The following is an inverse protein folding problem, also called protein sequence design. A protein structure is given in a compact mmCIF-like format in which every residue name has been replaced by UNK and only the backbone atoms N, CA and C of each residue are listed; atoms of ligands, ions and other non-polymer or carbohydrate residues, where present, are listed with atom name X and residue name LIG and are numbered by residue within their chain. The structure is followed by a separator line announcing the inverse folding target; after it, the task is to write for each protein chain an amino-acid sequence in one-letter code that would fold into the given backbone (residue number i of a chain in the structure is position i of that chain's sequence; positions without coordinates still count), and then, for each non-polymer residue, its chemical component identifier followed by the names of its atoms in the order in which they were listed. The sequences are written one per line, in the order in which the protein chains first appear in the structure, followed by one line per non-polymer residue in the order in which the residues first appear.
data_IF_673935300342
#
_entry.id   IF_673935300342
#
_cell.length_a   1.000
_cell.length_b   1.000
_cell.length_c   1.000
_cell.angle_alpha   90.00
_cell.angle_beta   90.00
_cell.angle_gamma   90.00
#
_symmetry.space_group_name_H-M   'P 1'
#
loop_
_entity.id
_entity.type
_entity.pdbx_description
1 polymer ?
#
# COMPACT_ATOMS: atom_id res chain seq x y z
N UNK A 1 -12.20 66.46 1.67
CA UNK A 1 -11.49 67.30 2.75
C UNK A 1 -12.10 66.34 3.77
N UNK A 2 -10.90 66.08 4.87
CA UNK A 2 -9.28 66.48 4.95
C UNK A 2 -8.93 65.28 5.66
N UNK A 3 -7.51 64.95 5.84
CA UNK A 3 -6.64 63.65 6.54
C UNK A 3 -6.42 64.58 8.23
N UNK A 4 -7.32 63.33 9.27
CA UNK A 4 -6.21 63.82 10.45
C UNK A 4 -5.00 62.85 10.70
N UNK A 5 -3.45 63.61 11.03
CA UNK A 5 -2.92 62.99 11.51
C UNK A 5 -2.86 63.31 13.03
N UNK A 6 -1.96 63.39 13.91
CA UNK A 6 -1.08 63.66 15.01
C UNK A 6 -0.61 63.00 15.92
N UNK A 7 0.64 63.24 16.38
CA UNK A 7 1.79 63.97 16.11
C UNK A 7 2.69 63.02 17.26
N UNK A 8 3.88 63.31 17.45
CA UNK A 8 4.94 62.59 18.90
C UNK A 8 5.48 63.60 20.01
N UNK A 9 5.47 62.99 20.77
CA UNK A 9 6.05 63.48 22.14
C UNK A 9 7.17 62.65 22.74
N UNK A 10 8.29 63.04 23.36
CA UNK A 10 8.99 64.46 23.44
C UNK A 10 10.20 63.34 24.05
N UNK A 11 11.78 63.61 23.85
CA UNK A 11 12.80 63.41 24.18
C UNK A 11 13.29 63.79 25.49
N UNK A 12 13.77 62.88 26.45
CA UNK A 12 15.28 63.34 27.42
C UNK A 12 14.50 63.56 28.70
N UNK A 13 15.59 63.02 30.22
CA UNK A 13 16.46 63.81 30.63
C UNK A 13 17.18 62.88 31.75
N UNK A 14 18.42 63.00 31.41
CA UNK A 14 19.19 61.99 33.13
C UNK A 14 19.20 60.96 34.21
N UNK A 15 20.01 60.62 34.32
CA UNK A 15 21.77 61.11 34.79
C UNK A 15 23.01 59.81 34.67
N UNK A 16 23.54 59.71 33.99
CA UNK A 16 24.54 58.95 34.08
C UNK A 16 25.59 58.92 35.35
N UNK A 17 26.27 57.69 35.92
CA UNK A 17 27.21 57.77 36.51
C UNK A 17 27.44 56.60 36.41
N UNK A 18 29.09 56.45 36.08
CA UNK A 18 30.18 56.21 35.81
C UNK A 18 30.76 54.94 36.70
N UNK A 19 30.52 53.43 35.82
CA UNK A 19 31.58 52.92 37.24
C UNK A 19 32.07 51.63 35.74
N UNK A 20 33.30 51.74 35.43
CA UNK A 20 34.21 51.19 34.91
C UNK A 20 34.32 49.63 34.83
N UNK A 21 34.29 48.29 33.69
CA UNK A 21 34.97 46.98 33.93
C UNK A 21 34.92 46.96 32.33
N UNK A 22 35.87 46.27 31.94
CA UNK A 22 36.61 45.69 30.91
C UNK A 22 35.92 45.45 29.27
N UNK A 23 36.66 45.66 28.05
CA UNK A 23 35.45 45.57 27.27
C UNK A 23 36.60 43.67 26.43
N UNK A 24 36.09 43.37 25.37
CA UNK A 24 36.33 42.29 24.45
C UNK A 24 36.55 41.03 24.91
N UNK A 25 35.89 40.20 23.86
CA UNK A 25 35.08 40.22 22.54
C UNK A 25 33.54 39.80 23.01
N UNK A 26 33.20 41.02 22.09
CA UNK A 26 31.34 41.25 21.51
C UNK A 26 31.70 39.73 19.97
N UNK A 27 31.43 39.09 21.09
CA UNK A 27 29.52 37.94 20.13
C UNK A 27 28.64 38.81 19.66
N UNK A 28 29.81 38.83 18.02
CA UNK A 28 28.21 40.16 17.39
C UNK A 28 27.03 39.02 17.33
N UNK A 29 26.33 39.45 18.25
CA UNK A 29 24.96 38.31 18.42
C UNK A 29 24.46 38.35 17.39
N UNK A 30 24.54 36.66 17.07
CA UNK A 30 23.45 36.66 15.31
C UNK A 30 21.99 37.15 15.69
N UNK A 31 21.90 38.08 15.06
CA UNK A 31 19.95 38.24 15.21
C UNK A 31 19.70 37.24 15.01
N UNK A 32 18.41 36.43 16.11
CA UNK A 32 17.80 35.33 15.61
C UNK A 32 17.03 35.40 14.32
N UNK A 33 17.45 34.52 13.56
CA UNK A 33 17.03 33.71 12.30
C UNK A 33 16.03 32.72 12.38
N UNK A 34 14.96 33.37 11.69
CA UNK A 34 13.95 32.12 11.47
C UNK A 34 14.40 31.05 10.82
N UNK A 35 14.58 29.52 11.01
CA UNK A 35 15.39 28.31 10.88
C UNK A 35 14.45 27.01 10.47
N UNK A 36 13.03 27.05 10.51
CA UNK A 36 12.05 26.42 10.01
C UNK A 36 12.49 25.43 8.82
N UNK A 37 12.88 23.98 9.46
CA UNK A 37 13.20 22.92 8.42
C UNK A 37 12.04 21.82 8.16
N UNK A 38 11.95 21.43 6.88
CA UNK A 38 11.39 20.33 7.45
C UNK A 38 11.90 18.75 8.15
N UNK A 39 10.86 18.41 8.36
CA UNK A 39 11.07 16.86 9.37
C UNK A 39 11.97 15.66 8.48
N UNK A 40 12.77 15.18 9.28
CA UNK A 40 13.93 14.28 8.24
C UNK A 40 12.67 13.41 7.37
N UNK A 41 11.78 12.42 8.18
CA UNK A 41 11.35 11.74 7.40
C UNK A 41 10.29 12.22 6.14
N UNK A 42 9.68 13.48 6.40
CA UNK A 42 9.25 14.41 5.30
C UNK A 42 10.22 14.57 3.97
N UNK A 43 11.25 14.61 4.12
CA UNK A 43 12.72 14.66 3.09
C UNK A 43 13.04 13.34 2.31
N UNK A 44 12.83 12.20 3.34
CA UNK A 44 13.14 10.83 3.18
C UNK A 44 11.81 10.38 1.97
N UNK A 45 10.63 11.16 2.20
CA UNK A 45 9.17 10.39 1.73
C UNK A 45 9.25 10.60 0.15
N UNK A 46 9.75 9.48 -0.90
CA UNK A 46 9.80 9.71 -1.87
C UNK A 46 8.97 8.31 -2.84
N UNK A 47 7.66 8.84 -3.26
CA UNK A 47 7.29 8.18 -4.48
C UNK A 47 7.37 8.18 -6.01
N UNK A 48 8.20 7.22 -6.32
CA UNK A 48 8.97 7.21 -7.67
C UNK A 48 7.92 7.38 -8.91
N UNK A 49 6.63 6.59 -8.51
CA UNK A 49 5.55 6.27 -9.76
C UNK A 49 5.08 8.12 -9.71
N UNK A 50 4.71 8.73 -8.75
CA UNK A 50 4.01 9.91 -8.64
C UNK A 50 4.97 10.98 -8.96
N UNK A 51 6.10 10.94 -8.91
CA UNK A 51 7.00 11.81 -9.54
C UNK A 51 7.51 12.05 -10.46
N UNK A 52 7.30 10.29 -11.50
CA UNK A 52 6.85 10.29 -12.81
C UNK A 52 5.67 10.71 -13.56
N UNK A 53 4.74 10.48 -13.04
CA UNK A 53 3.12 10.97 -13.59
C UNK A 53 2.81 12.12 -12.90
N UNK A 54 3.14 12.71 -11.90
CA UNK A 54 2.74 14.38 -11.97
C UNK A 54 3.92 15.33 -12.47
N UNK A 55 5.20 14.58 -13.21
CA UNK A 55 6.20 15.80 -13.22
C UNK A 55 6.55 15.33 -14.22
N UNK A 56 5.79 14.51 -14.99
CA UNK A 56 6.19 14.10 -17.01
C UNK A 56 5.25 15.20 -17.19
N UNK A 57 6.12 16.22 -17.89
CA UNK A 57 5.52 17.22 -18.96
C UNK A 57 5.81 16.60 -20.64
N UNK A 58 5.30 15.48 -20.78
CA UNK A 58 5.46 15.04 -22.01
C UNK A 58 4.18 15.73 -22.60
N UNK A 59 4.26 16.74 -23.24
CA UNK A 59 3.45 16.98 -24.51
C UNK A 59 3.03 15.70 -25.42
N UNK A 60 1.67 15.67 -25.42
CA UNK A 60 1.23 14.23 -26.27
C UNK A 60 0.72 14.76 -27.47
N UNK A 61 1.40 14.13 -28.48
CA UNK A 61 0.82 14.46 -29.67
C UNK A 61 -0.32 15.12 -29.72
N UNK A 62 -0.02 16.42 -30.81
CA UNK A 62 -1.64 16.80 -30.70
C UNK A 62 -2.62 16.36 -31.55
N UNK A 63 -2.02 15.43 -32.77
CA UNK A 63 -2.98 14.78 -33.40
C UNK A 63 -3.30 13.61 -33.29
N UNK A 64 -3.66 13.22 -32.13
CA UNK A 64 -3.96 12.09 -31.35
C UNK A 64 -4.38 11.73 -30.14
N UNK A 65 -5.23 11.50 -29.88
CA UNK A 65 -6.06 11.49 -28.60
C UNK A 65 -5.12 10.65 -27.85
N UNK A 66 -4.99 10.96 -26.73
CA UNK A 66 -4.25 10.27 -25.66
C UNK A 66 -5.02 9.48 -25.04
N UNK A 67 -4.25 7.98 -24.56
CA UNK A 67 -5.00 6.88 -24.16
C UNK A 67 -3.85 6.41 -22.63
N UNK A 68 -4.35 7.14 -21.92
CA UNK A 68 -3.86 6.63 -20.65
C UNK A 68 -4.07 5.01 -20.00
N UNK A 69 -3.15 4.33 -20.39
CA UNK A 69 -2.49 3.07 -19.46
C UNK A 69 -1.71 3.12 -18.33
N UNK A 70 -1.62 3.87 -17.64
CA UNK A 70 -0.25 4.03 -16.43
C UNK A 70 -1.62 4.22 -15.25
N UNK A 71 -2.16 4.15 -15.37
CA UNK A 71 -3.35 4.84 -13.84
C UNK A 71 -3.75 3.69 -13.26
N UNK A 72 -3.63 3.08 -12.10
CA UNK A 72 -3.59 1.89 -11.77
C UNK A 72 -5.50 2.28 -10.90
N UNK A 73 -6.20 2.66 -11.22
CA UNK A 73 -7.13 3.44 -10.48
C UNK A 73 -8.44 2.64 -11.49
N UNK A 74 -9.22 1.54 -11.09
CA UNK A 74 -10.16 1.04 -12.15
C UNK A 74 -11.15 1.67 -12.43
N UNK A 75 -11.70 3.25 -12.08
CA UNK A 75 -13.08 3.67 -11.90
C UNK A 75 -12.83 4.78 -12.82
N UNK A 76 -11.76 5.20 -13.56
CA UNK A 76 -11.68 6.34 -14.11
C UNK A 76 -12.15 6.61 -15.42
N UNK A 77 -12.54 5.57 -15.93
CA UNK A 77 -13.35 5.98 -17.22
C UNK A 77 -14.92 5.42 -17.38
N UNK A 78 -15.26 4.98 -16.05
CA UNK A 78 -16.52 4.45 -15.97
C UNK A 78 -16.99 3.20 -16.33
N UNK A 79 -16.21 2.27 -16.87
CA UNK A 79 -16.87 0.97 -17.41
C UNK A 79 -16.60 0.06 -16.47
N UNK A 80 -16.36 0.65 -14.92
CA UNK A 80 -15.84 -0.84 -13.82
C UNK A 80 -16.39 0.33 -12.83
N UNK A 81 -17.92 -0.29 -12.24
CA UNK A 81 -18.32 0.66 -11.94
C UNK A 81 -18.83 -0.41 -10.66
N UNK A 82 -19.26 -0.38 -9.21
CA UNK A 82 -18.83 -0.91 -7.97
C UNK A 82 -20.99 -1.36 -7.84
N UNK A 83 -21.05 -2.66 -8.09
CA UNK A 83 -22.18 -3.18 -7.30
C UNK A 83 -23.45 -2.14 -6.97
N UNK A 84 -25.07 -1.89 -7.46
CA UNK A 84 -25.67 -1.59 -6.51
C UNK A 84 -26.16 -1.52 -5.24
N UNK A 85 -25.95 -3.27 -4.99
CA UNK A 85 -25.68 -3.59 -3.48
C UNK A 85 -24.92 -3.02 -2.55
N UNK A 86 -23.41 -2.38 -2.95
CA UNK A 86 -22.24 -2.14 -2.44
C UNK A 86 -22.33 -0.50 -1.63
N UNK A 87 -22.91 -0.11 -3.05
CA UNK A 87 -23.50 1.64 -2.90
C UNK A 87 -25.09 1.69 -2.03
N UNK A 88 -25.61 0.76 -2.08
CA UNK A 88 -27.02 0.50 -1.36
C UNK A 88 -27.00 0.82 0.25
N UNK A 89 -25.98 -0.63 0.14
CA UNK A 89 -24.99 -0.76 1.78
C UNK A 89 -24.79 0.84 2.30
N UNK A 90 -23.93 1.53 1.80
CA UNK A 90 -23.77 2.86 2.16
C UNK A 90 -24.51 3.88 2.60
N UNK A 91 -25.72 3.83 1.76
CA UNK A 91 -26.80 4.31 2.12
C UNK A 91 -27.80 4.26 3.25
N UNK A 92 -27.99 2.68 3.24
CA UNK A 92 -28.71 2.75 4.58
C UNK A 92 -27.55 2.54 5.77
N UNK A 93 -26.17 2.40 5.45
CA UNK A 93 -25.22 2.69 7.13
C UNK A 93 -25.86 4.03 7.73
N UNK A 94 -25.65 5.09 6.54
CA UNK A 94 -25.99 6.44 6.35
C UNK A 94 -27.43 6.68 7.00
N UNK A 95 -28.17 6.24 6.77
CA UNK A 95 -29.60 6.46 6.69
C UNK A 95 -30.47 5.56 8.44
N UNK A 96 -29.63 4.86 8.34
CA UNK A 96 -29.49 3.99 10.17
C UNK A 96 -28.94 5.31 11.21
N UNK A 97 -28.27 6.11 10.67
CA UNK A 97 -27.73 7.22 11.77
C UNK A 97 -27.00 6.57 12.53
N UNK A 98 -26.38 5.01 12.52
CA UNK A 98 -25.88 4.43 13.84
C UNK A 98 -24.55 4.59 13.51
N UNK A 99 -23.71 5.30 12.64
CA UNK A 99 -22.13 4.99 12.48
C UNK A 99 -21.96 6.46 12.14
N UNK A 100 -22.40 7.23 13.07
CA UNK A 100 -21.82 8.27 12.45
C UNK A 100 -21.19 9.14 14.12
N UNK A 101 -20.90 8.40 15.09
CA UNK A 101 -19.86 8.25 15.94
C UNK A 101 -18.96 8.01 15.69
N UNK A 102 -17.77 8.05 17.03
CA UNK A 102 -16.65 7.66 17.20
C UNK A 102 -16.89 5.92 17.19
N UNK A 103 -15.98 5.13 16.11
CA UNK A 103 -15.40 3.61 16.59
C UNK A 103 -14.27 3.80 17.14
N UNK A 104 -13.75 2.68 18.11
CA UNK A 104 -12.51 1.74 18.45
C UNK A 104 -11.62 2.29 17.37
N UNK A 105 -10.02 2.68 17.64
CA UNK A 105 -8.89 2.80 16.60
C UNK A 105 -9.11 1.24 15.38
N UNK A 106 -8.99 0.59 16.18
CA UNK A 106 -9.35 -1.16 15.10
C UNK A 106 -10.61 -1.26 14.43
N UNK A 107 -11.64 -0.21 14.55
CA UNK A 107 -12.90 -0.37 14.02
C UNK A 107 -13.87 -1.29 15.20
N UNK A 108 -15.04 -1.28 14.25
CA UNK A 108 -15.98 -1.40 14.96
C UNK A 108 -16.14 -3.17 15.62
N UNK A 109 -16.37 -3.24 16.41
CA UNK A 109 -16.38 -4.92 16.72
C UNK A 109 -17.51 -6.15 15.69
N UNK A 110 -18.66 -5.26 15.37
CA UNK A 110 -19.69 -5.70 14.51
C UNK A 110 -18.69 -5.74 13.12
N UNK A 111 -17.87 -5.33 12.65
CA UNK A 111 -17.17 -5.28 11.46
C UNK A 111 -16.40 -5.78 11.55
N UNK A 112 -15.48 -6.04 11.99
CA UNK A 112 -14.36 -6.87 12.39
C UNK A 112 -14.52 -8.34 12.59
N UNK A 113 -16.13 -8.42 13.33
CA UNK A 113 -16.46 -10.29 13.07
C UNK A 113 -16.45 -10.50 11.52
N UNK A 114 -17.40 -9.23 11.06
CA UNK A 114 -17.72 -9.77 9.64
C UNK A 114 -16.61 -10.04 8.67
N UNK A 115 -15.35 -9.17 8.76
CA UNK A 115 -14.34 -9.99 7.72
C UNK A 115 -13.77 -10.42 8.38
N UNK A 116 -13.45 -11.22 9.90
CA UNK A 116 -13.04 -12.33 10.21
C UNK A 116 -13.71 -13.31 9.60
N UNK A 117 -15.22 -13.57 10.08
CA UNK A 117 -15.98 -14.19 9.31
C UNK A 117 -15.63 -15.06 7.81
N UNK A 118 -16.02 -13.80 6.70
CA UNK A 118 -15.70 -13.98 5.83
C UNK A 118 -14.36 -14.47 4.95
N UNK A 119 -13.08 -14.00 5.89
CA UNK A 119 -12.16 -14.87 5.47
C UNK A 119 -11.54 -16.16 6.51
N UNK A 120 -12.27 -16.27 7.51
CA UNK A 120 -12.31 -17.91 8.02
C UNK A 120 -12.20 -18.74 7.41
N UNK A 121 -11.29 -19.86 7.86
CA UNK A 121 -11.15 -21.09 7.40
C UNK A 121 -10.67 -22.36 8.30
N UNK A 122 -10.61 -23.45 7.97
CA UNK A 122 -9.66 -24.18 9.45
C UNK A 122 -8.61 -24.11 9.58
N UNK A 123 -8.10 -23.87 8.22
CA UNK A 123 -6.22 -23.92 8.17
C UNK A 123 -6.04 -22.79 8.28
N UNK A 124 -6.41 -21.69 8.43
CA UNK A 124 -6.61 -20.05 8.82
C UNK A 124 -7.21 -19.41 9.50
N UNK A 125 -7.73 -19.73 11.05
CA UNK A 125 -8.65 -19.74 11.59
C UNK A 125 -7.93 -18.30 11.62
N UNK A 126 -9.73 -17.18 12.18
CA UNK A 126 -10.16 -15.62 12.07
C UNK A 126 -10.81 -15.93 13.25
N UNK A 127 -10.60 -14.79 14.32
CA UNK A 127 -11.69 -13.98 15.09
C UNK A 127 -11.62 -12.54 14.96
N UNK A 128 -12.50 -11.96 15.16
CA UNK A 128 -12.20 -10.61 15.32
C UNK A 128 -11.34 -9.50 16.00
N UNK A 129 -10.61 -10.35 17.40
CA UNK A 129 -9.74 -9.63 17.24
C UNK A 129 -8.47 -9.58 16.63
N UNK A 130 -8.52 -10.81 15.86
CA UNK A 130 -7.30 -10.53 14.26
C UNK A 130 -7.31 -10.03 13.23
N UNK A 131 -8.49 -9.03 13.46
CA UNK A 131 -8.73 -8.08 12.92
C UNK A 131 -8.86 -6.78 12.87
N UNK A 132 -7.99 -5.81 12.09
CA UNK A 132 -7.54 -4.48 11.92
C UNK A 132 -7.85 -3.54 10.93
N UNK A 133 -9.31 -2.82 11.28
CA UNK A 133 -9.79 -1.92 10.37
C UNK A 133 -8.82 -0.76 9.64
N UNK A 134 -8.47 -0.69 8.56
CA UNK A 134 -7.37 0.61 8.30
C UNK A 134 -7.73 1.16 7.13
N UNK A 135 -8.06 2.86 6.93
CA UNK A 135 -7.51 3.60 5.75
C UNK A 135 -7.10 3.27 4.68
N UNK A 136 -7.83 2.42 4.25
CA UNK A 136 -6.79 1.48 2.89
C UNK A 136 -6.20 0.43 3.34
N UNK A 137 -5.77 -0.40 2.24
CA UNK A 137 -4.46 -1.45 2.27
C UNK A 137 -3.41 -0.75 2.33
N UNK A 138 -3.35 0.67 1.99
CA UNK A 138 -1.96 1.30 2.52
C UNK A 138 -1.67 1.90 4.05
N UNK A 139 -2.56 2.03 4.60
CA UNK A 139 -2.41 1.71 6.20
C UNK A 139 -2.33 1.10 6.61
N UNK A 140 -2.85 -0.23 6.05
CA UNK A 140 -2.50 -2.05 6.63
C UNK A 140 -1.05 -2.10 6.70
N UNK A 141 -0.45 -1.76 5.21
CA UNK A 141 1.20 -2.10 5.13
C UNK A 141 2.05 -1.13 5.99
N UNK A 142 1.53 0.19 5.97
CA UNK A 142 2.32 1.40 6.91
C UNK A 142 2.43 0.25 8.35
N UNK A 143 1.10 0.16 8.97
CA UNK A 143 0.92 -0.23 10.13
C UNK A 143 1.65 -1.68 10.56
N UNK A 144 1.48 -2.86 9.18
CA UNK A 144 2.46 -3.75 9.39
C UNK A 144 4.18 -3.70 9.52
N UNK A 145 4.77 -2.79 8.59
CA UNK A 145 5.93 -2.11 8.54
C UNK A 145 6.57 -1.37 9.97
N UNK A 146 5.48 -0.63 10.54
CA UNK A 146 5.78 0.31 11.36
C UNK A 146 5.32 -0.47 12.81
N UNK A 147 5.12 -1.77 13.15
CA UNK A 147 5.09 -2.64 14.11
C UNK A 147 6.05 -3.48 14.17
N UNK A 148 6.83 -4.38 13.15
CA UNK A 148 7.54 -4.94 12.50
C UNK A 148 9.20 -4.48 12.69
N UNK A 149 9.24 -3.20 12.15
CA UNK A 149 10.40 -2.83 11.56
C UNK A 149 11.06 -1.69 12.62
N UNK A 150 12.12 -1.51 13.17
CA UNK A 150 12.70 -0.27 13.64
C UNK A 150 13.91 0.14 12.40
N UNK A 151 13.88 1.75 12.74
CA UNK A 151 14.95 2.19 12.00
C UNK A 151 16.51 1.33 11.90
N UNK A 152 16.61 1.29 10.61
CA UNK A 152 18.14 0.51 10.54
C UNK A 152 18.27 -0.91 10.25
N UNK A 153 16.54 -1.65 10.72
CA UNK A 153 16.27 -3.32 10.06
C UNK A 153 16.40 -2.83 8.74
N UNK A 154 16.12 -4.38 8.01
CA UNK A 154 15.75 -4.39 6.51
C UNK A 154 14.44 -5.19 6.48
N UNK A 155 14.03 -5.04 5.28
CA UNK A 155 12.92 -5.13 4.66
C UNK A 155 12.99 -6.30 3.69
N UNK A 156 12.53 -7.21 2.95
CA UNK A 156 12.65 -7.86 1.44
C UNK A 156 11.50 -6.99 0.72
N UNK A 157 11.32 -6.71 -0.11
CA UNK A 157 10.43 -6.50 -0.97
C UNK A 157 10.61 -7.07 -2.83
N UNK A 158 9.10 -6.88 -3.57
CA UNK A 158 9.52 -7.84 -4.70
C UNK A 158 10.38 -6.79 -5.61
N UNK A 159 10.95 -7.15 -6.56
CA UNK A 159 11.26 -6.56 -8.05
C UNK A 159 10.91 -7.35 -9.15
N UNK A 160 9.91 -6.46 -10.50
CA UNK A 160 9.39 -5.44 -10.03
C UNK A 160 8.26 -5.76 -8.91
N UNK A 161 8.51 -4.76 -8.41
CA UNK A 161 7.08 -4.37 -7.31
C UNK A 161 6.23 -3.19 -6.65
N UNK A 162 5.37 -3.27 -6.23
CA UNK A 162 4.55 -2.10 -5.46
C UNK A 162 4.97 -0.98 -5.41
N UNK A 163 5.17 0.25 -5.86
CA UNK A 163 5.95 1.22 -5.20
C UNK A 163 6.15 1.50 -4.32
N UNK A 164 4.63 1.57 -3.12
CA UNK A 164 4.21 2.03 -2.15
C UNK A 164 5.69 1.42 -0.53
N UNK A 165 5.94 0.24 -0.87
CA UNK A 165 6.58 -0.47 0.05
C UNK A 165 7.64 0.15 0.40
N UNK A 166 8.81 0.60 -1.03
CA UNK A 166 9.66 1.33 -1.08
C UNK A 166 9.13 2.64 -0.13
N UNK A 167 8.61 3.37 -0.65
CA UNK A 167 7.86 4.67 -0.08
C UNK A 167 8.10 4.95 1.61
N UNK A 168 6.99 3.76 2.04
CA UNK A 168 6.90 3.82 3.36
C UNK A 168 8.09 3.48 4.37
N UNK A 169 8.96 2.05 3.65
CA UNK A 169 10.27 2.19 4.08
C UNK A 169 10.92 3.01 4.33
N UNK A 170 11.41 3.79 3.43
CA UNK A 170 12.78 4.66 3.50
C UNK A 170 11.97 6.03 4.14
N UNK A 171 11.06 6.26 4.06
CA UNK A 171 10.81 7.33 5.12
C UNK A 171 10.27 6.67 6.21
N UNK A 172 10.30 5.81 6.72
CA UNK A 172 10.89 5.54 8.61
C UNK A 172 12.09 5.11 8.71
N UNK A 173 12.88 5.21 7.50
CA UNK A 173 14.41 4.99 7.93
C UNK A 173 14.41 3.25 8.04
N UNK A 174 14.07 2.68 7.31
CA UNK A 174 13.99 1.65 6.93
C UNK A 174 15.11 0.88 5.60
N UNK A 175 15.78 0.20 5.70
CA UNK A 175 16.42 -0.42 4.37
C UNK A 175 15.79 -1.39 3.42
N UNK A 176 15.58 -1.45 2.09
CA UNK A 176 14.83 -2.01 1.07
C UNK A 176 16.07 -2.70 0.61
N UNK A 177 15.83 -4.50 0.84
CA UNK A 177 16.47 -5.16 -0.22
C UNK A 177 15.34 -6.19 -0.89
N UNK A 178 15.90 -5.70 -2.46
CA UNK A 178 15.12 -6.01 -3.79
C UNK A 178 15.42 -7.41 -4.25
N UNK A 179 14.44 -8.45 -3.64
CA UNK A 179 14.21 -9.81 -4.46
C UNK A 179 13.79 -9.94 -6.02
N UNK A 180 14.35 -10.33 -6.70
CA UNK A 180 13.83 -10.61 -8.09
C UNK A 180 12.80 -11.53 -8.09
N UNK A 181 11.43 -11.01 -9.03
CA UNK A 181 10.80 -11.91 -9.92
C UNK A 181 11.05 -12.63 -11.11
N UNK A 182 11.11 -13.58 -11.44
CA UNK A 182 11.20 -14.33 -12.67
C UNK A 182 10.59 -14.18 -14.09
N UNK A 183 10.32 -13.50 -14.66
CA UNK A 183 9.64 -13.20 -16.06
C UNK A 183 9.21 -14.36 -16.70
N UNK A 184 10.27 -14.98 -16.67
CA UNK A 184 10.41 -16.06 -17.97
C UNK A 184 9.45 -17.39 -17.13
N UNK A 185 9.65 -17.65 -15.74
CA UNK A 185 8.82 -18.50 -14.83
C UNK A 185 7.54 -17.53 -14.13
N UNK A 186 6.89 -17.18 -15.10
CA UNK A 186 5.57 -16.14 -14.53
C UNK A 186 5.69 -15.37 -13.34
N UNK A 187 6.74 -14.74 -13.60
CA UNK A 187 7.00 -13.74 -12.41
C UNK A 187 7.43 -14.26 -11.04
N UNK A 188 7.77 -15.81 -11.02
CA UNK A 188 7.72 -16.94 -9.77
C UNK A 188 9.15 -15.98 -9.22
N UNK A 189 9.08 -16.08 -7.91
CA UNK A 189 10.06 -15.42 -6.78
C UNK A 189 11.72 -16.17 -6.81
N UNK A 190 12.50 -15.78 -7.19
CA UNK A 190 14.10 -16.49 -7.00
C UNK A 190 14.23 -16.52 -5.75
N UNK A 191 13.64 -17.75 -5.39
CA UNK A 191 13.93 -18.46 -4.13
C UNK A 191 15.30 -18.24 -3.47
N UNK A 192 15.90 -18.75 -4.09
CA UNK A 192 17.68 -18.72 -3.94
C UNK A 192 18.30 -17.27 -3.66
N UNK A 193 18.03 -16.32 -4.70
CA UNK A 193 18.27 -14.99 -4.30
C UNK A 193 18.12 -14.45 -2.94
N UNK A 194 16.22 -15.03 -2.69
CA UNK A 194 15.41 -14.28 -1.57
C UNK A 194 16.21 -15.01 0.06
N UNK A 195 16.50 -16.20 -0.50
CA UNK A 195 17.41 -16.65 0.78
C UNK A 195 18.79 -15.82 1.43
N UNK A 196 19.27 -16.05 0.09
CA UNK A 196 21.28 -15.58 0.11
C UNK A 196 20.73 -13.55 0.49
N UNK A 197 19.70 -12.82 0.38
CA UNK A 197 19.39 -11.19 1.03
C UNK A 197 18.75 -11.72 2.61
N UNK A 198 18.86 -12.62 3.04
CA UNK A 198 18.33 -12.36 4.36
C UNK A 198 19.73 -12.55 5.49
N UNK A 199 19.49 -11.39 6.14
CA UNK A 199 20.14 -11.42 7.22
C UNK A 199 20.33 -11.29 8.85
N UNK A 200 20.97 -10.86 9.62
CA UNK A 200 20.38 -10.53 10.94
C UNK A 200 19.35 -9.73 11.43
N UNK A 201 19.75 -8.40 10.38
CA UNK A 201 18.45 -7.31 10.26
C UNK A 201 17.29 -7.28 9.81
N UNK A 202 17.30 -8.45 8.97
CA UNK A 202 15.63 -8.80 8.31
C UNK A 202 14.50 -8.88 8.82
N UNK A 203 13.74 -8.25 8.98
CA UNK A 203 12.76 -7.96 10.17
C UNK A 203 11.39 -8.32 9.20
N UNK A 204 11.41 -8.41 7.85
CA UNK A 204 10.29 -8.56 7.49
C UNK A 204 9.99 -9.22 5.90
N UNK A 205 9.43 -10.15 5.33
CA UNK A 205 9.67 -10.47 4.31
C UNK A 205 7.95 -10.19 3.45
N UNK A 206 8.25 -9.43 2.48
CA UNK A 206 6.42 -8.71 1.71
C UNK A 206 6.49 -9.60 0.27
N UNK A 207 5.62 -9.92 0.54
CA UNK A 207 4.69 -11.28 -0.72
C UNK A 207 3.73 -10.29 -1.07
N UNK A 208 3.51 -10.07 -2.61
CA UNK A 208 2.37 -9.45 -3.35
C UNK A 208 1.82 -10.48 -4.19
N UNK A 209 0.52 -11.21 -3.65
CA UNK A 209 0.00 -11.99 -4.60
C UNK A 209 -1.52 -11.77 -4.45
N UNK A 210 -2.22 -11.73 -5.57
CA UNK A 210 -1.85 -11.60 -6.69
C UNK A 210 -1.11 -10.30 -7.19
N UNK A 211 -0.13 -10.51 -8.36
CA UNK A 211 0.96 -8.64 -8.22
C UNK A 211 0.39 -7.94 -8.75
N UNK A 212 0.77 -6.47 -8.22
CA UNK A 212 0.91 -5.20 -8.95
C UNK A 212 2.78 -4.91 -9.04
N UNK A 213 2.91 -5.00 -10.36
CA UNK A 213 2.40 -4.63 -11.49
C UNK A 213 2.34 -5.99 -12.36
N UNK A 214 2.72 -7.04 -11.84
CA UNK A 214 3.20 -8.07 -12.89
C UNK A 214 1.85 -8.95 -13.22
N UNK A 215 0.78 -8.93 -13.03
CA UNK A 215 -0.63 -9.96 -13.07
C UNK A 215 0.05 -11.47 -12.61
N UNK A 216 0.78 -11.20 -11.99
CA UNK A 216 1.09 -13.02 -11.84
C UNK A 216 0.30 -13.35 -10.47
N UNK A 217 -0.47 -14.39 -10.41
CA UNK A 217 -1.12 -15.31 -9.44
C UNK A 217 0.02 -16.74 -9.15
N UNK A 218 0.55 -16.99 -7.76
CA UNK A 218 1.61 -17.53 -7.43
C UNK A 218 0.83 -19.24 -7.45
N UNK A 219 1.22 -20.38 -8.07
CA UNK A 219 0.95 -21.65 -7.32
C UNK A 219 1.09 -22.04 -6.36
N UNK A 220 0.12 -22.47 -5.95
CA UNK A 220 0.32 -23.77 -4.22
C UNK A 220 1.49 -23.83 -3.97
N UNK A 221 2.34 -24.59 -4.91
CA UNK A 221 3.42 -25.11 -5.01
C UNK A 221 4.74 -24.38 -4.86
N UNK A 222 4.35 -23.27 -5.52
CA UNK A 222 5.27 -21.43 -5.00
C UNK A 222 5.33 -21.36 -3.68
N UNK A 223 3.83 -20.94 -3.42
CA UNK A 223 3.33 -20.56 -1.93
C UNK A 223 4.22 -21.16 -1.07
N UNK A 224 3.93 -22.61 -0.82
CA UNK A 224 4.69 -23.05 0.08
C UNK A 224 6.33 -23.37 -0.34
N UNK A 225 6.87 -23.21 -1.44
CA UNK A 225 7.99 -22.83 -1.32
C UNK A 225 8.92 -21.57 -0.56
N UNK A 226 8.13 -20.90 -0.80
CA UNK A 226 7.81 -19.16 -0.13
C UNK A 226 8.02 -19.49 1.39
N UNK A 227 7.01 -20.41 1.76
CA UNK A 227 6.96 -20.45 3.96
C UNK A 227 8.04 -20.95 3.90
N UNK A 228 8.38 -22.42 3.07
CA UNK A 228 9.48 -23.13 3.31
C UNK A 228 10.85 -21.91 3.44
N UNK A 229 10.86 -21.21 2.80
CA UNK A 229 12.29 -20.39 2.79
C UNK A 229 11.86 -19.35 4.44
N UNK A 230 11.07 -18.63 4.50
CA UNK A 230 10.74 -18.06 5.86
C UNK A 230 10.62 -18.56 6.79
N UNK A 231 10.35 -20.24 7.37
CA UNK A 231 9.96 -21.01 8.35
C UNK A 231 11.93 -21.21 8.51
N UNK A 232 12.93 -21.24 7.41
CA UNK A 232 14.02 -22.20 7.80
C UNK A 232 14.65 -20.62 8.16
N UNK A 233 14.64 -19.36 7.90
CA UNK A 233 15.42 -18.37 8.25
C UNK A 233 14.49 -17.11 9.16
N UNK A 234 12.97 -17.73 9.95
CA UNK A 234 12.45 -17.37 10.66
C UNK A 234 12.24 -16.52 10.81
N UNK A 235 11.93 -15.89 9.86
CA UNK A 235 11.10 -14.22 9.34
C UNK A 235 9.73 -14.18 8.98
N UNK A 236 8.78 -13.25 9.22
CA UNK A 236 7.28 -13.34 9.12
C UNK A 236 7.23 -12.64 7.57
N UNK A 237 6.00 -12.93 7.57
CA UNK A 237 5.74 -12.40 6.08
C UNK A 237 4.36 -11.53 6.31
N UNK A 238 4.85 -10.33 5.34
CA UNK A 238 3.80 -9.33 5.01
C UNK A 238 3.14 -9.69 3.89
N UNK A 239 1.62 -10.19 3.73
CA UNK A 239 1.14 -10.59 2.71
C UNK A 239 0.05 -9.46 2.24
N UNK A 240 0.51 -8.92 1.15
CA UNK A 240 -0.32 -7.67 0.42
C UNK A 240 -1.08 -8.56 -0.47
N UNK A 241 -2.78 -8.88 -0.16
CA UNK A 241 -3.38 -9.79 -1.09
C UNK A 241 -5.00 -9.01 -1.20
N UNK A 242 -4.30 -7.87 -1.65
CA UNK A 242 -5.64 -7.06 -2.10
C UNK A 242 -5.86 -7.18 -3.18
N UNK A 243 -5.64 -7.80 -3.80
CA UNK A 243 -5.83 -8.17 -5.68
C UNK A 243 -6.57 -9.84 -5.05
N UNK A 244 -6.80 -10.71 -3.95
CA UNK A 244 -7.33 -11.55 -3.85
C UNK A 244 -8.75 -11.96 -4.24
N UNK A 245 -8.55 -13.46 -4.24
CA UNK A 245 -9.86 -13.80 -5.23
C UNK A 245 -9.92 -13.09 -6.85
N UNK A 246 -9.16 -11.64 -7.28
CA UNK A 246 -8.95 -11.49 -8.59
C UNK A 246 -8.54 -12.59 -9.59
N UNK A 247 -8.61 -13.53 -9.82
CA UNK A 247 -8.06 -14.55 -10.61
C UNK A 247 -9.00 -14.70 -11.83
N UNK A 248 -8.40 -15.02 -12.95
CA UNK A 248 -9.41 -15.13 -14.03
C UNK A 248 -8.69 -15.99 -15.33
N UNK A 249 -7.45 -16.29 -14.70
CA UNK A 249 -6.98 -18.18 -15.84
C UNK A 249 -7.45 -19.30 -14.70
N UNK A 250 -7.25 -20.24 -15.76
CA UNK A 250 -7.38 -21.20 -15.22
C UNK A 250 -6.66 -22.03 -13.35
N UNK A 251 -5.67 -20.86 -12.49
CA UNK A 251 -5.51 -21.40 -11.56
C UNK A 251 -6.27 -20.28 -10.29
N UNK A 252 -6.12 -20.89 -9.60
CA UNK A 252 -6.96 -20.60 -7.98
C UNK A 252 -5.87 -19.85 -7.22
N UNK A 253 -7.01 -18.77 -6.70
CA UNK A 253 -6.19 -17.90 -5.40
C UNK A 253 -5.94 -18.75 -4.70
N UNK A 254 -5.30 -18.92 -3.65
CA UNK A 254 -5.37 -19.32 -2.23
C UNK A 254 -3.83 -18.11 -1.60
N UNK A 255 -5.11 -17.46 -0.38
CA UNK A 255 -4.32 -17.13 0.38
C UNK A 255 -3.27 -17.69 1.30
N UNK A 256 -2.33 -17.05 1.19
CA UNK A 256 -1.15 -17.29 1.94
C UNK A 256 -0.68 -18.07 3.36
N UNK A 257 -1.46 -17.36 3.89
CA UNK A 257 -1.79 -17.91 5.62
C UNK A 257 -2.79 -19.55 5.75
N UNK A 258 -3.29 -19.63 4.67
CA UNK A 258 -3.74 -20.99 4.77
C UNK A 258 -3.60 -22.59 4.17
N UNK A 259 -1.68 -21.67 3.93
CA UNK A 259 -0.69 -22.80 3.53
C UNK A 259 0.21 -22.95 4.68
N UNK A 260 0.07 -21.84 5.66
CA UNK A 260 0.98 -21.92 6.68
C UNK A 260 0.75 -22.55 8.02
N UNK A 261 1.80 -23.38 8.29
CA UNK A 261 1.63 -23.90 9.77
C UNK A 261 2.04 -23.97 10.49
N UNK A 262 3.60 -22.60 10.37
CA UNK A 262 4.19 -21.89 11.52
C UNK A 262 5.23 -21.04 11.22
N UNK A 263 4.83 -20.00 9.66
CA UNK A 263 5.40 -18.90 9.69
C UNK A 263 4.05 -18.03 10.22
N UNK A 264 4.24 -17.30 10.98
CA UNK A 264 3.69 -15.87 11.36
C UNK A 264 3.12 -15.53 10.15
N UNK A 265 2.01 -14.60 9.38
CA UNK A 265 1.61 -13.66 8.47
C UNK A 265 0.74 -12.40 9.23
N UNK A 266 1.29 -11.19 8.72
CA UNK A 266 -0.16 -10.08 8.72
C UNK A 266 -0.28 -9.87 7.30
N UNK A 267 -1.85 -10.69 6.97
CA UNK A 267 -2.18 -10.28 5.65
C UNK A 267 -3.18 -9.04 5.81
N UNK A 268 -2.97 -8.34 4.55
CA UNK A 268 -3.29 -6.96 4.14
C UNK A 268 -4.58 -7.16 2.61
N UNK A 269 -5.35 -6.38 3.01
CA UNK A 269 -6.61 -6.29 2.05
C UNK A 269 -7.79 -5.32 2.42
N UNK A 270 -8.74 -5.30 1.37
CA UNK A 270 -9.59 -4.40 1.49
C UNK A 270 -10.77 -4.03 0.39
N UNK A 271 -11.39 -3.45 0.31
CA UNK A 271 -12.44 -3.32 -0.77
C UNK A 271 -11.68 -2.50 -2.02
N UNK A 272 -10.98 -1.77 -2.32
CA UNK A 272 -10.33 -1.31 -3.03
C UNK A 272 -10.45 -0.90 -4.63
N UNK A 273 -10.26 -2.52 -4.72
CA UNK A 273 -9.51 -3.04 -5.90
C UNK A 273 -10.98 -4.21 -6.28
N UNK A 274 -11.36 -5.19 -5.42
CA UNK A 274 -11.91 -6.37 -5.30
C UNK A 274 -13.69 -5.74 -5.71
N UNK A 275 -14.17 -4.62 -4.90
CA UNK A 275 -15.24 -4.15 -5.31
C UNK A 275 -15.30 -2.50 -5.81
N UNK A 276 -14.04 -2.22 -6.03
CA UNK A 276 -13.95 -1.18 -7.24
C UNK A 276 -14.31 -0.09 -6.57
N UNK A 277 -14.04 0.52 -5.32
CA UNK A 277 -14.21 1.65 -4.65
C UNK A 277 -12.98 2.19 -4.22
N UNK A 278 -11.92 2.59 -4.33
CA UNK A 278 -10.59 3.04 -4.25
C UNK A 278 -10.52 3.78 -3.17
N UNK A 279 -11.49 5.03 -3.75
CA UNK A 279 -12.15 6.01 -3.36
C UNK A 279 -12.20 6.18 -1.52
N UNK A 280 -13.28 5.60 -0.99
CA UNK A 280 -13.29 5.07 0.11
C UNK A 280 -12.71 4.09 1.07
N UNK A 281 -11.04 4.28 0.83
CA UNK A 281 -10.55 4.14 2.28
C UNK A 281 -10.58 3.08 3.12
N UNK A 282 -11.48 1.86 2.68
CA UNK A 282 -11.72 0.84 4.16
C UNK A 282 -10.74 -0.49 3.12
N UNK A 283 -9.86 -0.80 4.47
CA UNK A 283 -8.82 -1.76 4.04
C UNK A 283 -8.61 -2.29 5.83
N UNK A 284 -8.39 -3.25 5.81
CA UNK A 284 -7.75 -4.62 6.85
C UNK A 284 -6.64 -4.91 7.17
N UNK A 285 -6.10 -5.48 8.15
CA UNK A 285 -5.07 -6.59 8.68
C UNK A 285 -5.77 -7.68 9.03
N UNK A 286 -5.21 -9.26 8.78
CA UNK A 286 -5.69 -10.20 9.08
C UNK A 286 -4.45 -10.48 9.58
N UNK A 287 -4.50 -10.75 10.83
CA UNK A 287 -3.50 -11.49 11.99
C UNK A 287 -3.48 -13.05 11.64
N UNK A 288 -2.35 -13.49 10.92
CA UNK A 288 -2.45 -14.98 11.18
C UNK A 288 -1.39 -14.99 12.06
N UNK A 289 -1.24 -15.27 13.26
CA UNK A 289 -0.29 -15.97 14.39
C UNK A 289 -0.35 -17.33 14.57
N UNK A 290 1.34 -17.75 14.30
CA UNK A 290 1.14 -19.49 14.37
C UNK A 290 2.12 -19.73 15.67
N UNK A 291 1.73 -20.85 16.55
CA UNK A 291 2.58 -20.57 17.64
C UNK A 291 3.29 -19.69 18.60
N UNK A 292 2.14 -18.74 18.70
CA UNK A 292 2.47 -17.44 19.38
C UNK A 292 3.80 -16.84 19.02
N UNK A 293 3.95 -15.95 17.86
CA UNK A 293 5.02 -15.90 17.95
C UNK A 293 5.24 -14.87 17.59
N UNK A 294 3.79 -13.84 17.09
CA UNK A 294 4.11 -12.76 17.08
C UNK A 294 2.94 -12.44 18.72
N UNK A 295 2.60 -13.18 19.15
CA UNK A 295 1.69 -13.30 21.17
C UNK A 295 1.00 -11.68 20.67
N UNK A 296 1.20 -11.41 21.97
CA UNK A 296 0.22 -10.02 22.47
C UNK A 296 0.91 -8.82 22.33
N UNK A 297 1.93 -8.81 22.12
CA UNK A 297 3.00 -7.87 21.72
C UNK A 297 3.02 -7.32 20.75
N UNK A 298 2.88 -7.91 19.36
CA UNK A 298 2.17 -7.20 17.99
C UNK A 298 1.29 -6.75 17.88
N UNK A 299 0.29 -7.49 18.78
CA UNK A 299 -1.39 -7.32 18.68
C UNK A 299 -1.44 -6.13 19.44
N UNK A 300 -0.36 -5.52 20.63
CA UNK A 300 -0.43 -4.42 21.80
C UNK A 300 0.01 -2.82 20.74
N UNK A 301 0.54 -3.78 19.65
CA UNK A 301 2.01 -2.99 18.96
C UNK A 301 0.67 -2.41 17.64
N UNK A 302 0.22 -3.08 16.98
CA UNK A 302 -0.78 -2.79 15.97
C UNK A 302 -2.10 -1.95 16.70
N UNK A 303 -2.65 -2.02 17.56
CA UNK A 303 -3.89 -1.64 18.39
C UNK A 303 -2.95 -0.16 18.77
N UNK A 304 -2.12 0.32 19.87
CA UNK A 304 -1.33 1.03 19.87
C UNK A 304 -0.93 1.70 18.65
N UNK A 305 -0.43 1.00 17.43
CA UNK A 305 -0.38 2.03 16.15
C UNK A 305 -1.88 2.69 15.38
N UNK A 306 -2.45 1.96 15.86
CA UNK A 306 -4.11 2.28 15.36
C UNK A 306 -4.58 3.75 15.71
N UNK A 307 -4.12 4.15 17.19
CA UNK A 307 -4.50 5.24 17.42
C UNK A 307 -4.19 6.39 17.16
N UNK A 308 -3.33 6.58 16.39
CA UNK A 308 -2.65 7.71 16.24
C UNK A 308 -3.60 8.02 14.93
N UNK A 309 -4.13 7.77 14.08
CA UNK A 309 -4.84 7.85 13.09
C UNK A 309 -6.64 7.83 12.95
N UNK A 310 -6.92 6.57 13.57
CA UNK A 310 -7.94 6.49 14.64
C UNK A 310 -9.04 5.36 13.75
N UNK A 311 -8.68 4.71 12.68
CA UNK A 311 -9.18 4.31 11.99
C UNK A 311 -10.05 4.51 10.75
N UNK A 312 -10.65 3.72 9.84
CA UNK A 312 -11.16 3.98 8.23
C UNK A 312 -12.75 4.62 9.10
N UNK A 313 -13.15 5.80 7.83
CA UNK A 313 -14.61 6.01 8.18
C UNK A 313 -15.67 5.37 8.84
N UNK A 314 -16.56 5.93 9.49
CA UNK A 314 -17.20 4.56 9.83
C UNK A 314 -18.81 3.75 9.33
N UNK A 315 -19.14 5.17 8.81
CA UNK A 315 -20.10 5.03 7.43
C UNK A 315 -19.47 3.39 6.81
N UNK A 316 -18.26 3.54 6.27
CA UNK A 316 -18.27 2.40 5.04
C UNK A 316 -17.70 1.41 6.03
N UNK A 317 -17.36 1.33 7.18
CA UNK A 317 -17.46 0.10 8.56
C UNK A 317 -18.48 -0.46 8.71
N UNK A 318 -20.30 0.56 8.87
CA UNK A 318 -21.15 0.28 9.07
C UNK A 318 -21.47 -0.69 7.74
N UNK A 319 -21.32 -0.26 6.68
CA UNK A 319 -21.61 -0.74 5.38
C UNK A 319 -21.59 -2.39 5.46
N UNK A 320 -19.96 -2.64 5.67
CA UNK A 320 -19.03 -3.44 5.65
C UNK A 320 -20.15 -4.87 5.67
N UNK A 321 -21.02 -5.27 6.76
CA UNK A 321 -21.36 -6.94 6.66
C UNK A 321 -22.59 -6.54 5.17
N UNK A 322 -23.18 -5.57 5.10
CA UNK A 322 -23.76 -5.74 3.56
C UNK A 322 -23.05 -5.94 2.67
N UNK A 323 -22.20 -4.98 2.39
CA UNK A 323 -21.43 -5.10 1.53
C UNK A 323 -20.58 -6.78 0.96
N UNK A 324 -19.78 -7.55 2.14
CA UNK A 324 -19.43 -8.67 2.39
C UNK A 324 -20.54 -9.61 2.25
N UNK A 325 -21.98 -9.79 2.62
CA UNK A 325 -23.04 -10.42 2.24
C UNK A 325 -23.97 -10.51 0.98
N UNK A 326 -23.83 -9.56 1.03
CA UNK A 326 -25.12 -9.00 -0.64
C UNK A 326 -24.61 -8.89 -2.09
N UNK A 327 -23.17 -8.70 -1.69
CA UNK A 327 -22.90 -8.06 -3.21
C UNK A 327 -22.83 -9.75 -3.72
N UNK A 328 -23.43 -9.84 -5.42
CA UNK A 328 -23.59 -10.62 -5.71
C UNK A 328 -22.50 -10.82 -6.27
N UNK A 329 -22.37 -12.77 -6.44
CA UNK A 329 -21.35 -13.63 -7.43
C UNK A 329 -21.25 -13.02 -8.78
N UNK A 330 -21.92 -12.60 -9.25
CA UNK A 330 -22.26 -12.35 -10.89
C UNK A 330 -21.34 -10.78 -10.69
N UNK A 331 -21.24 -10.13 -9.96
CA UNK A 331 -20.87 -8.87 -10.00
C UNK A 331 -19.52 -9.40 -10.27
N UNK A 332 -18.50 -10.02 -9.12
CA UNK A 332 -17.06 -10.69 -9.46
C UNK A 332 -16.96 -11.33 -10.57
N UNK A 333 -17.82 -12.37 -11.03
CA UNK A 333 -17.50 -13.04 -12.44
C UNK A 333 -17.50 -12.31 -13.63
N UNK A 334 -18.65 -10.99 -14.02
CA UNK A 334 -18.64 -10.29 -14.75
C UNK A 334 -17.39 -9.45 -14.44
N UNK A 335 -16.84 -8.85 -13.44
CA UNK A 335 -15.10 -7.78 -13.27
C UNK A 335 -14.33 -9.13 -13.95
N UNK A 336 -14.40 -9.97 -13.44
CA UNK A 336 -13.23 -11.23 -14.07
C UNK A 336 -12.94 -11.42 -15.52
N UNK A 337 -14.20 -11.99 -16.14
CA UNK A 337 -14.85 -12.22 -17.44
C UNK A 337 -13.92 -10.47 -18.24
N UNK A 338 -14.37 -9.60 -17.83
CA UNK A 338 -13.96 -8.11 -18.37
C UNK A 338 -12.54 -8.06 -18.55
N UNK A 339 -11.64 -8.50 -17.33
CA UNK A 339 -10.53 -8.24 -16.80
C UNK A 339 -9.55 -9.12 -17.65
N UNK A 340 -10.17 -10.37 -18.51
CA UNK A 340 -9.73 -11.64 -18.81
C UNK A 340 -9.76 -11.30 -19.81
N UNK A 341 -11.36 -10.92 -20.94
CA UNK A 341 -11.00 -10.60 -22.33
C UNK A 341 -10.24 -9.34 -22.32
N UNK A 342 -10.11 -8.39 -22.04
CA UNK A 342 -8.85 -7.26 -21.95
C UNK A 342 -7.62 -7.87 -21.85
N UNK A 343 -7.58 -8.49 -21.32
CA UNK A 343 -5.89 -9.13 -20.96
C UNK A 343 -5.55 -10.08 -21.92
N UNK A 344 -6.16 -11.08 -22.70
CA UNK A 344 -6.41 -11.66 -23.92
C UNK A 344 -5.81 -10.86 -25.01
N UNK A 345 -6.99 -10.07 -25.39
CA UNK A 345 -6.59 -8.99 -26.52
C UNK A 345 -5.23 -7.96 -26.01
N UNK A 346 -4.66 -7.69 -25.07
CA UNK A 346 -3.60 -6.74 -24.74
C UNK A 346 -2.56 -7.97 -25.25
N UNK A 347 -2.63 -8.79 -24.45
CA UNK A 347 -1.47 -9.13 -24.53
C UNK A 347 -1.18 -10.26 -26.07
N UNK A 348 -2.37 -10.45 -26.88
CA UNK A 348 -2.16 -11.06 -27.97
C UNK A 348 -1.93 -9.63 -29.11
N UNK A 349 -2.17 -8.56 -28.98
CA UNK A 349 -1.87 -7.53 -29.34
C UNK A 349 -0.36 -7.10 -29.61
N UNK A 350 -0.07 -6.90 -28.13
CA UNK A 350 1.19 -7.00 -27.73
C UNK A 350 2.24 -7.92 -28.03
N UNK A 351 2.37 -9.29 -28.32
CA UNK A 351 2.92 -10.54 -28.59
C UNK A 351 2.94 -10.39 -30.03
N UNK A 352 2.09 -9.56 -30.72
CA UNK A 352 2.40 -9.98 -32.47
C UNK A 352 2.81 -8.48 -32.82
N UNK A 353 4.04 -7.54 -31.64
CA UNK A 353 4.48 -6.45 -32.59
C UNK A 353 5.73 -7.05 -32.13
N UNK A 354 6.87 -7.04 -33.14
CA UNK A 354 8.40 -7.27 -33.13
C UNK A 354 8.83 -6.43 -31.89
N UNK A 355 9.78 -6.95 -31.00
CA UNK A 355 10.51 -6.61 -29.83
C UNK A 355 10.00 -6.65 -28.71
N UNK A 356 8.47 -6.75 -28.13
CA UNK A 356 7.97 -6.96 -27.43
C UNK A 356 7.51 -8.46 -27.17
N UNK A 357 7.54 -8.56 -25.48
CA UNK A 357 7.40 -9.74 -24.62
C UNK A 357 6.96 -9.44 -24.01
N UNK A 358 5.56 -9.61 -24.06
CA UNK A 358 4.02 -9.58 -23.05
C UNK A 358 4.31 -10.45 -22.10
N UNK A 359 4.13 -10.57 -20.54
CA UNK A 359 3.98 -11.96 -20.24
C UNK A 359 2.33 -12.08 -19.63
N UNK A 360 2.13 -13.17 -20.12
CA UNK A 360 0.67 -13.32 -19.32
C UNK A 360 0.40 -13.52 -17.61
N UNK A 361 -0.84 -11.98 -17.50
CA UNK A 361 -1.17 -11.97 -16.59
C UNK A 361 -2.36 -13.34 -16.00
N UNK A 362 -2.49 -13.81 -14.98
CA UNK A 362 -3.35 -14.62 -14.21
C UNK A 362 -4.11 -14.01 -13.04
N UNK A 363 -3.95 -12.95 -12.73
CA UNK A 363 -4.90 -11.80 -11.90
C UNK A 363 -4.47 -10.63 -12.42
N UNK A 364 -5.37 -9.83 -11.05
CA UNK A 364 -5.10 -8.40 -10.56
C UNK A 364 -5.95 -7.54 -12.00
N UNK A 365 -4.83 -6.27 -12.24
CA UNK A 365 -5.18 -5.75 -13.52
C UNK A 365 -4.45 -5.12 -14.21
N UNK A 366 -3.26 -5.64 -14.67
CA UNK A 366 -2.18 -5.36 -14.75
C UNK A 366 -1.32 -6.65 -15.28
N UNK A 367 -0.37 -6.50 -16.78
CA UNK A 367 0.79 -6.92 -17.30
C UNK A 367 2.12 -6.27 -17.32
N UNK A 368 3.11 -6.62 -17.68
CA UNK A 368 4.17 -6.30 -17.66
C UNK A 368 4.61 -7.02 -18.73
N UNK A 369 5.66 -6.34 -19.83
CA UNK A 369 5.99 -6.57 -21.12
C UNK A 369 7.48 -6.13 -21.19
N UNK A 370 8.53 -7.32 -21.33
CA UNK A 370 9.69 -7.15 -21.56
C UNK A 370 9.95 -6.20 -23.07
N UNK A 371 11.15 -5.87 -23.26
CA UNK A 371 11.48 -4.66 -23.85
C UNK A 371 12.96 -5.56 -24.76
N UNK A 372 12.49 -5.89 -25.81
CA UNK A 372 13.86 -6.46 -26.31
C UNK A 372 14.36 -5.03 -27.66
N UNK A 373 15.61 -4.07 -26.55
CA UNK A 373 16.18 -3.63 -27.89
C UNK A 373 16.98 -3.72 -29.18
N UNK A 374 17.51 -4.74 -29.03
CA UNK A 374 17.81 -5.23 -30.22
C UNK A 374 17.37 -5.10 -31.52
N UNK A 375 15.78 -4.86 -31.41
CA UNK A 375 15.37 -5.07 -33.24
C UNK A 375 15.03 -3.82 -33.12
N UNK A 376 15.10 -2.90 -33.00
CA UNK A 376 15.48 -1.26 -32.62
C UNK A 376 16.19 -0.32 -33.25
N UNK A 377 17.53 -1.26 -33.56
CA UNK A 377 19.20 -1.02 -33.11
C UNK A 377 19.64 -1.12 -34.89
N UNK A 378 19.05 -2.29 -35.82
CA UNK A 378 19.86 -2.19 -36.93
C UNK A 378 18.77 -2.39 -38.36
N UNK A 379 18.47 -1.03 -38.87
CA UNK A 379 18.48 -0.70 -40.11
C UNK A 379 20.10 -1.33 -41.11
N UNK A 380 19.89 -2.62 -40.99
CA UNK A 380 21.17 -3.42 -41.30
C UNK A 380 20.42 -4.86 -41.40
N UNK A 381 20.09 -5.37 -42.48
CA UNK A 381 20.98 -6.58 -43.73
C UNK A 381 21.10 -5.89 -45.02
#
# INVERSE_FOLDING_TARGET
MHSKGNLPSVLDVHVNVAGKSSMLGKMKGKKARWSVRPSEMSNKTFNPIRAIVDSMKVQPNPNKTTIALSIGDPTVFGNLPTDPEVTQAMKDALDSGKYNGYAPSVGYLSSREEVASYYHCPEAPLEAKDVILTSGCSQAIELCLAVLVNPGQNILVPRPGFSLYRTLAESMGIEVKLYNLLPEKSWGIDLKQLESLIDEKTACLVVNNPSNPCGSVFSRSHLRKILAVAARQCVPILADEIYGDMVFSNSKFEPLATLSSNVPILSCGGLAKRWLVPGWRLGWILIHDRRDIFGNEIRDGLVKLSQRILGPCTLVQGALKSILRRTPQEFYHNTLSFLKSNADLCYGALAAIPGLRPIRPSGAMYLMNDWCSWHFVSDRC
#
